data_IF_095912869132
#
_entry.id   IF_095912869132
#
_cell.length_a   1.000
_cell.length_b   1.000
_cell.length_c   1.000
_cell.angle_alpha   90.00
_cell.angle_beta   90.00
_cell.angle_gamma   90.00
#
_symmetry.space_group_name_H-M   'P 1'
#
loop_
_entity.id
_entity.type
_entity.pdbx_description
1 polymer ?
#
# COMPACT_ATOMS: atom_id res chain seq x y z
N UNK A 1 -9.51 2.40 1.64
CA UNK A 1 -10.22 3.91 2.63
C UNK A 1 -11.22 4.11 2.79
N UNK A 2 -11.92 5.28 3.82
CA UNK A 2 -12.95 5.03 3.79
C UNK A 2 -13.39 6.63 4.94
N UNK A 3 -14.51 7.27 4.68
CA UNK A 3 -14.84 8.64 5.00
C UNK A 3 -15.45 8.48 6.31
N UNK A 4 -15.22 8.75 7.30
CA UNK A 4 -16.18 9.05 8.68
C UNK A 4 -17.50 9.65 8.33
N UNK A 5 -18.88 8.91 9.03
CA UNK A 5 -20.11 8.84 9.02
C UNK A 5 -20.30 10.25 8.93
N UNK A 6 -20.90 10.74 7.94
CA UNK A 6 -21.93 12.49 8.64
C UNK A 6 -22.67 12.41 9.84
N UNK A 7 -22.58 13.59 10.65
CA UNK A 7 -22.96 14.03 11.70
C UNK A 7 -22.57 13.44 12.93
N UNK A 8 -21.30 12.91 12.76
CA UNK A 8 -20.19 12.30 14.17
C UNK A 8 -19.14 13.02 14.15
N UNK A 9 -18.32 13.41 15.37
CA UNK A 9 -16.87 14.19 14.73
C UNK A 9 -16.19 13.69 14.25
N UNK A 10 -16.09 12.62 13.40
CA UNK A 10 -14.94 11.76 12.58
C UNK A 10 -15.45 12.24 11.59
N UNK A 11 -16.16 12.59 11.04
CA UNK A 11 -16.58 12.55 9.70
C UNK A 11 -15.77 13.38 9.00
N UNK A 12 -14.42 14.26 9.44
CA UNK A 12 -13.48 14.82 8.52
C UNK A 12 -12.26 13.87 8.41
N UNK A 13 -12.54 12.48 9.19
CA UNK A 13 -10.90 11.54 9.31
C UNK A 13 -11.21 10.26 8.26
N UNK A 14 -10.42 10.56 7.72
CA UNK A 14 -9.95 8.98 7.17
C UNK A 14 -9.52 7.89 7.44
N UNK A 15 -10.40 6.62 7.40
CA UNK A 15 -9.84 5.41 8.25
C UNK A 15 -9.44 4.56 6.94
N UNK A 16 -8.06 3.89 8.01
CA UNK A 16 -7.66 3.14 6.74
C UNK A 16 -7.83 1.47 7.12
N UNK A 17 -8.55 0.92 5.94
CA UNK A 17 -9.33 -0.48 6.53
C UNK A 17 -8.39 -1.47 5.58
N UNK A 18 -9.16 -2.83 6.47
CA UNK A 18 -8.16 -3.89 5.61
C UNK A 18 -6.50 -4.17 5.85
N UNK A 19 -6.58 -4.35 6.78
CA UNK A 19 -4.78 -4.59 7.56
C UNK A 19 -4.78 -6.15 6.77
N UNK A 20 -5.21 -7.21 6.13
CA UNK A 20 -5.46 -8.80 5.86
C UNK A 20 -4.19 -8.67 4.92
N UNK A 21 -3.63 -7.84 4.04
CA UNK A 21 -2.42 -7.71 3.89
C UNK A 21 -1.27 -7.31 4.34
N UNK A 22 -1.49 -6.50 5.34
CA UNK A 22 -0.44 -5.80 5.90
C UNK A 22 0.63 -6.98 6.76
N UNK A 23 1.79 -6.92 6.44
CA UNK A 23 2.66 -7.20 7.41
C UNK A 23 4.13 -6.67 7.45
N UNK A 24 5.13 -7.41 8.43
CA UNK A 24 6.11 -6.90 8.81
C UNK A 24 7.27 -6.57 7.69
N UNK A 25 7.88 -5.58 7.53
CA UNK A 25 9.12 -5.49 6.21
C UNK A 25 10.11 -5.78 6.82
N UNK A 26 10.42 -5.33 7.89
CA UNK A 26 11.51 -6.11 8.95
C UNK A 26 11.03 -7.24 9.84
N UNK A 27 12.69 -8.46 9.97
CA UNK A 27 12.63 -9.28 10.18
C UNK A 27 13.45 -9.53 10.89
N UNK A 28 13.87 -9.80 12.28
CA UNK A 28 15.47 -10.86 12.76
C UNK A 28 15.23 -11.90 11.94
N UNK A 29 16.82 -12.61 11.96
CA UNK A 29 17.22 -13.65 11.53
C UNK A 29 17.38 -14.37 12.80
N UNK A 30 17.67 -15.68 12.44
CA UNK A 30 18.03 -16.45 13.32
C UNK A 30 19.32 -16.04 14.59
N UNK A 31 20.26 -15.42 14.04
CA UNK A 31 20.65 -14.72 14.87
C UNK A 31 20.84 -13.69 15.15
N UNK A 32 19.34 -13.17 15.02
CA UNK A 32 18.88 -11.88 15.41
C UNK A 32 19.46 -10.04 14.95
N UNK A 33 20.30 -10.49 13.36
CA UNK A 33 20.05 -9.59 12.92
C UNK A 33 18.84 -9.40 12.08
N UNK A 34 19.05 -7.72 11.73
CA UNK A 34 17.83 -6.74 11.28
C UNK A 34 17.87 -7.49 9.79
N UNK A 35 16.68 -7.76 8.83
CA UNK A 35 17.14 -8.01 7.40
C UNK A 35 15.43 -7.92 6.92
N UNK A 36 15.61 -6.99 5.59
CA UNK A 36 14.47 -6.55 4.67
C UNK A 36 13.46 -8.51 4.93
N UNK A 37 12.09 -8.13 4.75
CA UNK A 37 11.32 -9.84 4.45
C UNK A 37 11.93 -10.04 3.16
N UNK A 38 11.04 -11.32 2.80
CA UNK A 38 11.63 -11.12 1.37
C UNK A 38 10.24 -11.20 0.25
N UNK A 39 10.26 -10.98 -0.86
CA UNK A 39 9.17 -10.50 -1.96
C UNK A 39 7.87 -11.50 -1.95
N UNK A 40 6.82 -11.14 -1.82
CA UNK A 40 5.62 -11.50 -2.11
C UNK A 40 5.72 -12.43 -3.15
N UNK A 41 5.46 -13.71 -3.55
CA UNK A 41 5.53 -14.51 -4.58
C UNK A 41 4.68 -13.92 -5.74
N UNK A 42 3.32 -13.78 -5.36
CA UNK A 42 2.24 -13.39 -6.00
C UNK A 42 1.87 -11.74 -5.61
N UNK A 43 1.75 -10.46 -5.86
CA UNK A 43 1.07 -9.48 -5.79
C UNK A 43 0.58 -8.82 -7.24
N UNK A 44 -0.39 -8.70 -7.72
CA UNK A 44 -0.94 -8.00 -8.62
C UNK A 44 -2.02 -7.09 -7.59
N UNK A 45 -1.58 -5.69 -8.10
CA UNK A 45 -2.39 -4.23 -6.98
C UNK A 45 -2.02 -3.70 -8.40
N UNK A 46 -3.24 -3.10 -8.72
CA UNK A 46 -3.61 -2.19 -9.79
C UNK A 46 -2.74 -0.41 -8.95
N UNK A 47 -2.60 -0.15 -8.10
CA UNK A 47 -1.58 0.83 -7.31
C UNK A 47 -0.54 0.39 -6.91
N UNK A 48 0.17 -0.53 -7.26
CA UNK A 48 1.52 -1.09 -7.00
C UNK A 48 2.43 -0.02 -7.89
N UNK A 49 3.72 0.58 -6.81
CA UNK A 49 5.14 1.34 -7.54
C UNK A 49 5.48 0.07 -8.90
N UNK A 50 6.31 0.60 -9.57
CA UNK A 50 7.43 -0.24 -10.12
C UNK A 50 8.22 -1.10 -9.47
N UNK A 51 8.55 -0.84 -8.56
CA UNK A 51 9.95 -1.61 -7.97
C UNK A 51 8.56 -3.28 -7.86
N UNK A 52 7.45 -2.93 -7.24
CA UNK A 52 6.50 -4.27 -6.88
C UNK A 52 6.32 -5.26 -8.75
N UNK A 53 6.43 -4.37 -9.63
CA UNK A 53 6.00 -4.87 -10.43
C UNK A 53 7.23 -5.60 -11.16
N UNK A 54 8.63 -4.95 -10.62
CA UNK A 54 9.73 -6.09 -10.83
C UNK A 54 9.99 -7.10 -9.46
N UNK A 55 8.85 -7.42 -8.75
CA UNK A 55 9.00 -8.59 -7.68
C UNK A 55 10.22 -7.67 -6.89
N UNK A 56 10.38 -6.01 -6.35
CA UNK A 56 11.48 -6.18 -4.94
C UNK A 56 10.27 -6.59 -4.24
N UNK A 57 10.87 -6.76 -3.07
CA UNK A 57 10.24 -6.19 -1.77
C UNK A 57 9.39 -4.83 -1.53
N UNK A 58 7.56 -4.70 -1.36
CA UNK A 58 7.07 -3.77 -0.74
C UNK A 58 8.06 -3.40 0.16
N UNK A 59 8.49 -2.30 0.36
CA UNK A 59 8.86 -1.33 1.35
C UNK A 59 7.55 0.02 1.97
N UNK A 60 8.45 0.92 2.82
CA UNK A 60 7.58 2.24 3.09
C UNK A 60 7.24 3.03 2.20
N UNK A 61 8.08 2.86 0.69
CA UNK A 61 8.04 3.76 -0.09
C UNK A 61 6.76 3.72 -1.10
N UNK A 62 6.62 2.03 -0.94
CA UNK A 62 5.52 1.54 -2.01
C UNK A 62 4.39 1.99 -1.69
N UNK A 63 4.16 1.88 -0.18
CA UNK A 63 2.85 2.23 0.17
C UNK A 63 2.24 3.71 0.00
N UNK A 64 3.50 4.39 -0.06
CA UNK A 64 3.33 6.29 -0.42
C UNK A 64 3.50 6.14 -2.38
N UNK A 65 3.54 5.50 -2.88
CA UNK A 65 3.08 5.05 -4.29
C UNK A 65 1.64 4.83 -4.45
N UNK A 66 1.64 4.12 -3.84
CA UNK A 66 -0.12 3.62 -3.85
C UNK A 66 -1.03 4.92 -3.06
N UNK A 67 -0.23 5.86 -2.59
CA UNK A 67 -1.18 6.98 -2.09
C UNK A 67 -1.73 7.77 -3.26
N UNK A 68 -0.30 8.30 -3.94
CA UNK A 68 0.15 9.03 -4.88
C UNK A 68 -0.45 8.64 -6.19
N UNK A 69 -0.69 7.69 -6.64
CA UNK A 69 -1.57 6.94 -7.40
C UNK A 69 -3.57 7.02 -7.06
N UNK A 70 -3.77 7.06 -5.81
CA UNK A 70 -5.01 6.77 -5.31
C UNK A 70 -5.53 8.40 -5.64
N UNK A 71 -4.24 9.15 -5.13
CA UNK A 71 -5.05 11.02 -5.53
C UNK A 71 -4.82 11.39 -6.81
N UNK A 72 -3.81 10.88 -7.54
CA UNK A 72 -4.25 11.38 -8.75
C UNK A 72 -5.50 10.72 -9.52
N UNK A 73 -5.96 9.66 -9.19
CA UNK A 73 -6.96 8.68 -9.33
C UNK A 73 -8.41 9.61 -8.86
N UNK A 74 -8.30 10.63 -8.02
CA UNK A 74 -9.24 11.38 -7.79
C UNK A 74 -9.43 12.63 -8.95
N UNK A 75 -8.82 12.79 -9.65
CA UNK A 75 -8.60 13.46 -10.71
C UNK A 75 -8.97 13.32 -12.04
N UNK A 76 -8.68 12.19 -12.22
CA UNK A 76 -9.33 11.51 -13.67
C UNK A 76 -8.87 10.28 -13.47
N UNK A 77 -9.35 8.87 -14.45
CA UNK A 77 -8.73 7.59 -14.54
C UNK A 77 -7.09 7.87 -14.86
N UNK A 78 -6.40 7.08 -14.20
CA UNK A 78 -5.02 6.48 -14.34
C UNK A 78 -4.99 6.00 -16.11
N UNK A 79 -3.79 6.36 -16.36
CA UNK A 79 -3.49 5.73 -17.70
C UNK A 79 -3.61 4.29 -18.15
N UNK A 80 -3.51 3.46 -17.15
CA UNK A 80 -3.36 2.01 -16.85
C UNK A 80 -4.88 1.27 -16.27
N UNK A 81 -5.69 2.37 -15.99
CA UNK A 81 -7.02 2.12 -15.53
C UNK A 81 -7.96 1.09 -16.44
N UNK A 82 -7.72 0.51 -17.54
CA UNK A 82 -8.47 -0.29 -17.83
C UNK A 82 -7.14 -1.33 -19.26
N UNK A 83 -5.95 -1.31 -18.49
CA UNK A 83 -4.88 -2.35 -19.31
C UNK A 83 -5.57 -3.79 -18.98
#
# INVERSE_FOLDING_TARGET
MALGRIGTREYRFIHLLDFGLAREYIIKDDNGKIKMRRPRPRALFRYCSVSTHEKVEQGRVDDLWCLLYMLAELRGPLPWANA
#
